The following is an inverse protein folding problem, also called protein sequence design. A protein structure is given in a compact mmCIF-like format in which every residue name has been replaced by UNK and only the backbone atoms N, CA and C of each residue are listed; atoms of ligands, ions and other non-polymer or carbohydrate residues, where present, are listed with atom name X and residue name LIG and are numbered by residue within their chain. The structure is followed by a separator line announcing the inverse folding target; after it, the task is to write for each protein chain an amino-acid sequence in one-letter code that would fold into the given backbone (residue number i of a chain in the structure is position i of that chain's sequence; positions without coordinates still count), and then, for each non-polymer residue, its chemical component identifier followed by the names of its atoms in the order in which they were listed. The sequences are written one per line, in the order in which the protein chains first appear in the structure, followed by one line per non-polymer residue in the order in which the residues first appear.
data_IF_186567701005
#
_entry.id   IF_186567701005
#
_cell.length_a   1.000
_cell.length_b   1.000
_cell.length_c   1.000
_cell.angle_alpha   90.00
_cell.angle_beta   90.00
_cell.angle_gamma   90.00
#
_symmetry.space_group_name_H-M   'P 1'
#
loop_
_entity.id
_entity.type
_entity.pdbx_description
1 polymer ?
#
# COMPACT_ATOMS: atom_id res chain seq x y z
N UNK A 1 -42.63 -57.35 -45.12
CA UNK A 1 -41.01 -56.56 -44.62
C UNK A 1 -41.40 -55.21 -43.72
N UNK A 2 -40.51 -54.94 -42.74
CA UNK A 2 -40.42 -54.03 -42.12
C UNK A 2 -39.56 -53.12 -43.37
N UNK A 3 -39.85 -51.98 -43.41
CA UNK A 3 -38.70 -51.12 -44.31
C UNK A 3 -38.49 -49.93 -43.35
N UNK A 4 -37.36 -49.88 -42.36
CA UNK A 4 -36.42 -48.98 -41.70
C UNK A 4 -35.69 -48.40 -42.12
N UNK A 5 -35.26 -47.58 -41.91
CA UNK A 5 -33.99 -46.48 -42.06
C UNK A 5 -33.64 -46.10 -41.15
N UNK A 6 -32.69 -46.06 -41.24
CA UNK A 6 -31.74 -45.23 -40.01
C UNK A 6 -30.81 -43.85 -40.20
N UNK A 7 -30.94 -42.80 -39.42
CA UNK A 7 -30.00 -41.63 -39.49
C UNK A 7 -29.07 -41.52 -38.91
N UNK A 8 -27.96 -41.50 -38.86
CA UNK A 8 -26.56 -41.46 -37.58
C UNK A 8 -26.10 -39.46 -38.32
N UNK A 9 -25.61 -39.41 -36.76
CA UNK A 9 -25.24 -38.16 -36.15
C UNK A 9 -24.34 -37.63 -35.30
N UNK A 10 -23.45 -36.79 -35.78
CA UNK A 10 -22.27 -36.82 -34.71
C UNK A 10 -22.36 -35.62 -33.92
N UNK A 11 -21.87 -35.91 -32.67
CA UNK A 11 -22.03 -34.73 -32.17
C UNK A 11 -21.02 -33.81 -32.44
N UNK A 12 -20.99 -32.55 -32.26
CA UNK A 12 -20.71 -30.99 -32.64
C UNK A 12 -19.67 -31.18 -31.85
N UNK A 13 -17.78 -31.00 -32.59
CA UNK A 13 -16.94 -30.64 -31.85
C UNK A 13 -15.90 -28.97 -32.40
N UNK A 14 -17.35 -27.74 -32.85
CA UNK A 14 -16.85 -27.12 -33.05
C UNK A 14 -17.23 -25.69 -32.01
N UNK A 15 -17.32 -26.07 -30.69
CA UNK A 15 -18.16 -24.99 -29.31
C UNK A 15 -16.84 -24.75 -28.66
N UNK A 16 -17.44 -23.55 -28.05
CA UNK A 16 -16.26 -23.11 -27.09
C UNK A 16 -17.02 -22.80 -25.94
N UNK A 17 -16.02 -22.45 -24.85
CA UNK A 17 -16.62 -21.69 -23.48
C UNK A 17 -15.61 -20.51 -23.70
N UNK A 18 -16.30 -19.48 -22.53
CA UNK A 18 -15.31 -18.38 -21.81
C UNK A 18 -15.32 -18.67 -20.38
N UNK A 19 -14.17 -17.86 -19.72
CA UNK A 19 -14.26 -17.93 -18.51
C UNK A 19 -14.16 -15.97 -17.98
N UNK A 20 -14.33 -15.63 -17.28
CA UNK A 20 -14.47 -14.46 -16.60
C UNK A 20 -13.87 -13.93 -15.65
N UNK A 21 -12.92 -12.89 -15.39
CA UNK A 21 -12.26 -12.93 -13.86
C UNK A 21 -12.80 -11.14 -13.54
N UNK A 22 -14.08 -11.08 -12.85
CA UNK A 22 -14.69 -9.75 -12.58
C UNK A 22 -14.10 -9.26 -10.56
N UNK A 23 -13.93 -8.10 -10.54
CA UNK A 23 -14.20 -7.64 -9.31
C UNK A 23 -15.97 -7.85 -8.98
N UNK A 24 -16.44 -8.14 -7.78
CA UNK A 24 -17.34 -8.99 -7.02
C UNK A 24 -18.35 -7.46 -6.70
N UNK A 25 -19.17 -7.61 -7.18
CA UNK A 25 -20.37 -6.38 -7.76
C UNK A 25 -20.11 -5.13 -8.56
N UNK A 26 -19.18 -5.08 -9.39
CA UNK A 26 -18.76 -4.40 -10.17
C UNK A 26 -18.79 -4.73 -11.36
N UNK A 27 -18.57 -4.74 -12.71
CA UNK A 27 -18.19 -5.10 -13.97
C UNK A 27 -16.75 -4.92 -14.21
N UNK A 28 -15.97 -4.50 -13.48
CA UNK A 28 -14.47 -4.40 -13.51
C UNK A 28 -13.97 -5.95 -13.97
N UNK A 29 -13.36 -5.90 -14.79
CA UNK A 29 -12.20 -7.22 -15.40
C UNK A 29 -10.91 -6.80 -15.09
N UNK A 30 -10.79 -8.28 -13.90
CA UNK A 30 -8.88 -8.25 -13.43
C UNK A 30 -8.27 -8.81 -14.45
N UNK A 31 -8.41 -9.49 -15.30
CA UNK A 31 -7.91 -10.31 -16.25
C UNK A 31 -8.28 -10.47 -17.51
N UNK A 32 -8.08 -10.90 -18.48
CA UNK A 32 -8.09 -10.90 -19.89
C UNK A 32 -9.18 -12.58 -19.54
N UNK A 33 -10.57 -12.09 -20.37
CA UNK A 33 -11.16 -13.04 -20.69
C UNK A 33 -10.36 -14.75 -21.25
N UNK A 34 -10.24 -15.69 -20.80
CA UNK A 34 -10.20 -17.04 -21.53
C UNK A 34 -10.80 -17.71 -22.41
N UNK A 35 -10.69 -17.73 -23.44
CA UNK A 35 -11.66 -18.84 -24.56
C UNK A 35 -11.00 -20.04 -24.83
N UNK A 36 -11.57 -20.87 -24.98
CA UNK A 36 -11.12 -21.72 -25.21
C UNK A 36 -11.78 -22.62 -26.22
N UNK A 37 -11.30 -23.40 -27.41
CA UNK A 37 -12.21 -23.13 -28.82
C UNK A 37 -12.06 -24.92 -28.85
N UNK A 38 -13.08 -25.36 -29.76
CA UNK A 38 -13.11 -26.90 -30.17
C UNK A 38 -13.53 -28.04 -29.12
N UNK A 39 -14.29 -27.53 -28.42
CA UNK A 39 -15.01 -28.45 -26.87
C UNK A 39 -16.10 -28.97 -27.96
N UNK A 40 -16.73 -30.19 -27.57
CA UNK A 40 -17.66 -31.67 -28.09
C UNK A 40 -18.83 -31.01 -27.55
N UNK A 41 -19.61 -31.40 -27.90
CA UNK A 41 -21.47 -30.99 -27.13
C UNK A 41 -21.61 -31.94 -26.49
N UNK A 42 -21.44 -31.82 -25.34
CA UNK A 42 -21.58 -32.84 -23.83
C UNK A 42 -20.42 -33.03 -22.86
N UNK A 43 -19.04 -32.37 -23.34
CA UNK A 43 -18.00 -32.34 -22.40
C UNK A 43 -18.46 -31.62 -21.04
N UNK A 44 -17.83 -32.01 -20.15
CA UNK A 44 -17.54 -31.43 -18.94
C UNK A 44 -16.37 -30.56 -18.70
N UNK A 45 -16.09 -29.41 -18.66
CA UNK A 45 -14.35 -28.93 -18.48
C UNK A 45 -14.64 -28.45 -16.80
N UNK A 46 -13.28 -28.85 -16.47
CA UNK A 46 -13.29 -27.51 -14.77
C UNK A 46 -12.22 -26.91 -14.94
N UNK A 47 -12.72 -25.46 -14.80
CA UNK A 47 -11.91 -24.72 -14.21
C UNK A 47 -11.89 -23.85 -13.15
N UNK A 48 -10.54 -23.23 -12.68
CA UNK A 48 -10.49 -22.56 -11.32
C UNK A 48 -9.77 -21.47 -11.52
N UNK A 49 -9.94 -20.68 -10.38
CA UNK A 49 -9.83 -19.29 -10.30
C UNK A 49 -8.36 -18.72 -10.49
N UNK A 50 -7.87 -18.38 -11.28
CA UNK A 50 -6.76 -17.66 -11.39
C UNK A 50 -5.73 -17.26 -9.78
N UNK A 51 -4.82 -16.68 -9.76
CA UNK A 51 -4.57 -15.74 -8.56
C UNK A 51 -3.93 -14.11 -9.33
N UNK A 52 -4.99 -13.28 -8.78
CA UNK A 52 -4.68 -11.81 -9.11
C UNK A 52 -4.05 -11.00 -8.08
N UNK A 53 -2.83 -10.62 -8.45
CA UNK A 53 -2.23 -9.46 -7.31
C UNK A 53 -3.27 -8.46 -6.84
N UNK A 54 -2.94 -8.19 -5.04
CA UNK A 54 -4.51 -7.34 -4.53
C UNK A 54 -5.53 -7.89 -4.62
N UNK A 55 -6.10 -9.11 -4.99
CA UNK A 55 -7.22 -10.02 -4.93
C UNK A 55 -7.37 -10.93 -4.08
N UNK A 56 -8.45 -11.17 -3.28
CA UNK A 56 -9.02 -12.83 -2.40
C UNK A 56 -9.98 -12.67 -3.61
N UNK A 57 -9.94 -14.45 -4.11
CA UNK A 57 -11.07 -15.61 -4.71
C UNK A 57 -11.98 -15.52 -3.89
N UNK A 58 -13.02 -15.20 -4.38
CA UNK A 58 -14.85 -15.34 -4.10
C UNK A 58 -14.74 -16.69 -4.40
N UNK A 59 -15.56 -17.99 -3.17
CA UNK A 59 -16.07 -18.97 -3.45
C UNK A 59 -17.40 -18.87 -4.67
N UNK A 60 -17.71 -19.45 -5.55
CA UNK A 60 -16.88 -21.00 -5.48
C UNK A 60 -15.38 -20.70 -6.47
N UNK A 61 -13.65 -21.52 -6.12
CA UNK A 61 -12.69 -21.26 -6.62
C UNK A 61 -12.61 -22.03 -8.01
N UNK A 62 -13.13 -22.87 -7.86
CA UNK A 62 -13.43 -24.17 -8.59
C UNK A 62 -15.13 -24.02 -9.66
N UNK A 63 -15.17 -24.26 -10.80
CA UNK A 63 -16.20 -24.86 -11.52
C UNK A 63 -16.53 -25.91 -12.14
N UNK A 64 -17.22 -26.55 -12.81
CA UNK A 64 -17.63 -27.13 -13.67
C UNK A 64 -18.80 -26.57 -14.91
N UNK A 65 -18.24 -26.89 -16.49
CA UNK A 65 -19.05 -26.09 -17.31
C UNK A 65 -19.28 -27.47 -18.37
N UNK A 66 -20.43 -27.34 -18.51
CA UNK A 66 -20.96 -27.85 -19.38
C UNK A 66 -21.42 -27.39 -20.59
N UNK A 67 -20.75 -28.17 -21.94
CA UNK A 67 -19.87 -27.67 -23.36
C UNK A 67 -21.96 -27.73 -24.00
N UNK A 68 -22.43 -26.68 -24.22
CA UNK A 68 -23.53 -26.84 -24.86
C UNK A 68 -24.11 -26.46 -26.46
N UNK A 69 -24.90 -26.19 -27.18
CA UNK A 69 -24.82 -25.74 -28.27
C UNK A 69 -25.15 -24.16 -27.80
N UNK A 70 -25.54 -23.37 -26.97
CA UNK A 70 -25.39 -22.35 -26.55
C UNK A 70 -24.44 -21.65 -26.33
N UNK A 71 -24.53 -20.53 -25.08
CA UNK A 71 -23.30 -19.22 -24.63
C UNK A 71 -23.13 -20.77 -23.47
N UNK A 72 -21.90 -20.78 -23.63
CA UNK A 72 -20.99 -21.70 -22.35
C UNK A 72 -19.67 -20.57 -21.59
N UNK A 73 -20.32 -19.79 -20.88
CA UNK A 73 -19.65 -19.09 -19.89
C UNK A 73 -19.89 -19.20 -18.02
N UNK A 74 -18.44 -18.76 -17.80
CA UNK A 74 -18.19 -18.79 -16.30
C UNK A 74 -17.71 -17.98 -15.69
N UNK A 75 -18.00 -16.96 -14.77
CA UNK A 75 -17.64 -15.68 -13.86
C UNK A 75 -17.07 -16.25 -12.84
N UNK A 76 -15.48 -16.13 -12.59
CA UNK A 76 -15.12 -15.76 -10.96
C UNK A 76 -15.02 -14.71 -10.68
N UNK A 77 -15.59 -14.54 -9.44
CA UNK A 77 -15.42 -13.28 -8.54
C UNK A 77 -14.19 -12.82 -7.38
N UNK A 78 -14.03 -11.48 -7.24
CA UNK A 78 -12.81 -11.47 -6.11
C UNK A 78 -13.11 -10.27 -5.66
N UNK A 79 -12.40 -9.90 -4.67
CA UNK A 79 -12.47 -9.06 -3.74
C UNK A 79 -11.24 -8.41 -3.72
N UNK A 80 -11.15 -6.86 -3.53
CA UNK A 80 -9.91 -6.32 -2.93
C UNK A 80 -9.46 -7.17 -1.37
N UNK A 81 -7.98 -7.40 -1.68
CA UNK A 81 -7.63 -7.23 -0.25
C UNK A 81 -7.86 -6.30 0.64
N UNK A 82 -7.94 -6.43 2.13
CA UNK A 82 -8.13 -5.53 2.87
C UNK A 82 -7.18 -5.77 4.55
N UNK A 83 -5.69 -6.45 4.38
CA UNK A 83 -5.11 -7.09 5.21
C UNK A 83 -3.81 -6.29 5.32
N UNK A 84 -3.63 -5.17 4.02
CA UNK A 84 -2.79 -4.96 3.91
C UNK A 84 -2.45 -3.89 5.12
N UNK A 85 -1.40 -3.41 5.03
CA UNK A 85 -0.19 -1.76 5.98
C UNK A 85 0.95 -1.02 5.33
N UNK A 86 0.69 0.23 5.70
CA UNK A 86 1.55 0.55 5.53
C UNK A 86 2.93 1.42 6.02
N UNK A 87 3.55 1.99 6.37
CA UNK A 87 4.71 2.01 7.12
C UNK A 87 5.00 3.83 6.67
N UNK A 88 5.53 4.39 8.21
CA UNK A 88 5.69 5.84 8.30
C UNK A 88 6.85 6.03 8.82
N UNK A 89 7.96 6.58 7.90
CA UNK A 89 9.24 6.96 9.03
C UNK A 89 9.46 8.07 9.36
N UNK A 90 10.16 8.30 10.31
CA UNK A 90 10.78 9.99 10.72
C UNK A 90 12.06 10.04 11.16
N UNK A 91 12.82 10.87 9.93
CA UNK A 91 14.28 10.98 10.58
C UNK A 91 14.85 11.59 10.33
N UNK A 92 16.23 12.24 10.92
CA UNK A 92 17.23 13.02 10.69
C UNK A 92 17.76 12.79 9.53
N UNK A 93 17.86 14.35 7.93
CA UNK A 93 18.15 13.78 6.75
C UNK A 93 19.64 13.73 6.69
N UNK A 94 20.28 13.11 5.92
CA UNK A 94 21.17 12.37 5.80
C UNK A 94 21.68 11.42 6.40
N UNK A 95 21.45 11.46 7.53
CA UNK A 95 21.56 9.68 8.82
C UNK A 95 20.48 8.68 8.56
N UNK A 96 20.90 8.10 9.49
CA UNK A 96 19.66 6.57 9.49
C UNK A 96 18.95 6.81 10.69
N UNK A 97 19.45 7.99 11.48
CA UNK A 97 18.79 8.50 13.00
C UNK A 97 17.13 8.06 12.48
N UNK A 98 16.62 7.68 13.73
CA UNK A 98 15.28 7.85 13.73
C UNK A 98 14.61 9.25 14.60
N UNK A 99 13.92 9.55 14.43
CA UNK A 99 13.91 10.64 15.26
C UNK A 99 12.40 10.54 16.24
N UNK A 100 11.28 9.62 15.86
CA UNK A 100 10.18 8.97 16.30
C UNK A 100 10.01 7.92 16.05
N UNK A 101 9.14 6.84 16.85
CA UNK A 101 8.84 5.58 16.32
C UNK A 101 8.22 5.67 15.12
N UNK A 102 8.32 4.83 14.79
CA UNK A 102 7.69 4.42 13.39
C UNK A 102 5.93 4.23 13.26
N UNK A 103 5.08 4.70 12.25
CA UNK A 103 3.96 4.86 12.26
C UNK A 103 3.34 3.35 11.72
N UNK A 104 2.59 2.48 11.82
CA UNK A 104 2.25 1.41 11.18
C UNK A 104 1.05 1.65 11.22
N UNK A 105 0.35 1.30 10.28
CA UNK A 105 -1.30 1.14 10.28
C UNK A 105 -1.89 -0.20 8.83
N UNK A 106 -2.29 -1.03 9.85
CA UNK A 106 -2.74 -2.40 8.97
C UNK A 106 -4.35 -1.92 8.71
N UNK A 107 -5.13 -3.08 8.21
CA UNK A 107 -5.92 -2.92 7.74
C UNK A 107 -5.98 -2.34 6.24
N UNK A 108 -5.85 -1.78 5.59
CA UNK A 108 -5.47 -1.27 4.67
C UNK A 108 -6.18 -2.23 3.58
N UNK A 109 -6.44 -1.22 2.41
CA UNK A 109 -7.04 -1.97 0.97
C UNK A 109 -6.44 -1.82 0.25
N UNK A 110 -6.53 -3.27 -0.46
CA UNK A 110 -5.39 -2.77 -2.15
C UNK A 110 -6.18 -1.82 -2.93
N UNK A 111 -5.15 -1.13 -3.37
CA UNK A 111 -5.44 0.46 -4.09
C UNK A 111 -6.25 1.31 -4.21
N UNK A 112 -6.09 1.50 -2.75
CA UNK A 112 -6.60 2.85 -1.98
C UNK A 112 -5.26 3.69 -1.50
N UNK A 113 -5.32 4.96 -1.53
CA UNK A 113 -4.37 5.81 -1.65
C UNK A 113 -4.55 7.10 0.01
N UNK A 114 -3.80 6.81 0.71
CA UNK A 114 -3.74 7.59 2.04
C UNK A 114 -2.72 8.65 1.85
N UNK A 115 -3.05 9.61 2.59
CA UNK A 115 -2.53 11.01 2.79
C UNK A 115 -2.07 11.14 4.33
N UNK A 116 -0.69 11.31 4.18
CA UNK A 116 0.35 11.08 6.05
C UNK A 116 0.85 12.04 5.17
N UNK A 117 0.74 13.26 6.98
CA UNK A 117 1.54 14.55 6.89
C UNK A 117 2.76 14.20 8.31
N UNK A 118 4.13 15.03 7.86
CA UNK A 118 5.06 14.86 8.82
C UNK A 118 4.68 15.53 10.06
N UNK A 119 5.06 14.77 11.40
CA UNK A 119 4.77 15.50 12.71
C UNK A 119 5.37 16.13 13.17
N UNK A 120 5.26 17.23 14.28
CA UNK A 120 5.94 18.06 14.89
C UNK A 120 7.30 17.35 15.67
N UNK A 121 8.65 17.44 15.83
CA UNK A 121 9.84 16.58 16.99
C UNK A 121 10.48 17.83 17.19
N UNK A 122 10.39 18.09 18.29
CA UNK A 122 10.92 19.15 18.91
C UNK A 122 12.62 19.48 18.45
N UNK A 123 12.80 20.15 18.43
CA UNK A 123 14.46 20.75 18.14
C UNK A 123 15.09 20.46 16.78
N UNK A 124 13.33 20.08 16.19
CA UNK A 124 14.24 20.00 14.27
C UNK A 124 12.90 20.79 13.83
N UNK A 125 13.27 20.83 12.44
CA UNK A 125 12.16 21.35 11.21
C UNK A 125 11.93 20.89 10.05
N UNK A 126 11.00 20.47 9.79
CA UNK A 126 10.76 19.53 9.03
C UNK A 126 11.17 19.76 7.40
N UNK A 127 11.30 18.92 6.49
CA UNK A 127 12.12 18.81 5.39
C UNK A 127 11.02 18.60 4.34
N UNK A 128 10.60 19.52 3.44
CA UNK A 128 9.65 19.57 2.12
C UNK A 128 10.10 18.16 1.45
N UNK A 129 9.33 17.19 0.94
CA UNK A 129 7.75 17.68 1.31
C UNK A 129 6.87 16.98 2.57
N UNK A 130 6.20 18.16 3.32
CA UNK A 130 5.33 17.71 4.49
C UNK A 130 4.06 17.24 4.67
N UNK A 131 4.09 16.39 3.47
CA UNK A 131 2.51 15.83 2.95
C UNK A 131 2.90 14.79 1.72
N UNK A 132 2.50 14.02 1.89
CA UNK A 132 2.68 12.41 1.02
C UNK A 132 1.54 11.47 0.82
N UNK A 133 1.34 10.93 -0.29
CA UNK A 133 0.50 9.82 -0.82
C UNK A 133 1.09 8.81 -0.51
N UNK A 134 -0.22 7.89 -0.01
CA UNK A 134 0.95 6.49 -0.33
C UNK A 134 -0.35 5.37 -1.18
N UNK A 135 -0.19 5.05 -2.26
CA UNK A 135 -0.90 3.99 -2.82
C UNK A 135 -0.60 2.68 -2.44
N UNK A 136 -1.80 1.95 -1.48
CA UNK A 136 -1.50 0.79 -1.22
C UNK A 136 -1.59 -0.37 -2.23
N UNK A 137 0.01 -1.45 -2.08
CA UNK A 137 0.03 -2.21 -2.96
C UNK A 137 0.28 -3.80 -1.98
N UNK A 138 0.39 -4.75 -2.82
CA UNK A 138 0.67 -6.15 -2.15
C UNK A 138 2.06 -5.97 -1.41
N UNK A 139 2.89 -5.07 -1.80
CA UNK A 139 4.53 -5.04 -1.96
C UNK A 139 4.64 -4.17 -0.29
N UNK A 140 5.56 -2.94 -0.75
CA UNK A 140 5.92 -2.20 0.49
C UNK A 140 5.30 -1.13 0.13
N UNK A 141 4.82 -0.60 1.11
CA UNK A 141 4.10 0.64 1.64
C UNK A 141 4.84 1.65 2.36
N UNK A 142 5.93 2.11 2.40
CA UNK A 142 6.86 2.95 3.10
C UNK A 142 6.78 4.38 2.64
N UNK A 143 7.01 5.45 3.80
CA UNK A 143 6.99 6.67 3.29
C UNK A 143 8.36 7.22 4.40
N UNK A 144 9.30 8.17 3.88
CA UNK A 144 9.80 8.65 5.58
C UNK A 144 9.61 10.14 5.06
N UNK A 145 9.51 10.82 6.09
CA UNK A 145 9.70 12.27 6.48
C UNK A 145 11.21 12.26 6.83
N UNK A 146 11.90 13.58 6.08
CA UNK A 146 12.94 13.98 6.81
C UNK A 146 13.07 15.10 8.04
N UNK A 147 14.04 15.52 8.30
CA UNK A 147 14.15 16.41 9.44
C UNK A 147 15.46 16.94 9.74
N UNK A 148 15.90 18.18 9.38
CA UNK A 148 16.79 19.00 10.15
C UNK A 148 16.89 19.69 11.01
N UNK A 149 17.86 19.66 12.14
CA UNK A 149 18.10 20.25 13.30
C UNK A 149 17.64 21.89 13.00
N UNK A 150 16.79 22.17 13.96
CA UNK A 150 16.71 24.07 14.23
C UNK A 150 18.11 24.40 14.46
N UNK A 151 18.65 25.46 13.97
CA UNK A 151 19.78 26.31 14.10
C UNK A 151 19.78 27.81 14.48
N UNK A 152 18.58 28.36 15.30
CA UNK A 152 17.60 29.04 15.71
C UNK A 152 17.62 29.67 16.62
N UNK A 153 18.37 28.42 17.46
CA UNK A 153 18.48 28.87 18.77
C UNK A 153 19.16 29.75 19.67
N UNK A 154 19.04 29.89 20.50
CA UNK A 154 19.87 30.89 21.63
C UNK A 154 19.97 30.62 23.20
N UNK A 155 21.59 30.96 23.58
CA UNK A 155 21.32 30.77 24.95
C UNK A 155 21.63 31.80 25.77
N UNK A 156 22.12 32.05 27.25
CA UNK A 156 21.84 33.30 27.62
C UNK A 156 22.71 32.68 29.05
N UNK A 157 23.80 33.80 29.39
CA UNK A 157 25.25 33.55 30.11
C UNK A 157 24.88 34.68 31.23
N UNK A 158 24.41 34.51 32.60
CA UNK A 158 24.59 35.61 33.53
C UNK A 158 25.97 35.31 34.67
N UNK A 159 26.60 36.34 34.93
CA UNK A 159 27.41 36.46 35.84
C UNK A 159 27.23 37.16 36.80
N UNK A 160 26.82 36.17 38.00
CA UNK A 160 26.16 36.31 39.25
C UNK A 160 27.34 36.43 40.12
N UNK A 161 27.15 37.27 41.56
CA UNK A 161 27.71 37.12 42.87
C UNK A 161 27.43 35.62 43.60
N UNK A 162 28.35 34.76 43.91
CA UNK A 162 27.99 33.78 44.44
C UNK A 162 27.20 33.39 45.82
N UNK A 163 26.33 33.24 45.82
CA UNK A 163 25.38 33.27 47.03
C UNK A 163 24.23 34.06 46.94
N UNK A 164 24.14 34.98 46.05
CA UNK A 164 23.12 36.10 46.09
C UNK A 164 22.71 36.35 44.41
N UNK A 165 21.52 37.30 44.18
CA UNK A 165 21.16 37.39 42.81
C UNK A 165 21.83 38.68 42.15
N UNK A 166 22.54 39.30 43.08
CA UNK A 166 23.34 40.68 42.07
C UNK A 166 23.85 40.26 41.08
N UNK A 167 23.84 41.06 39.96
CA UNK A 167 24.34 40.41 38.83
C UNK A 167 26.18 41.39 38.41
N UNK A 168 26.66 41.03 37.83
CA UNK A 168 28.41 41.36 38.49
C UNK A 168 28.66 42.37 36.79
N UNK A 169 28.21 41.74 35.79
CA UNK A 169 28.24 42.01 34.38
C UNK A 169 26.85 41.81 33.79
N UNK A 170 26.63 42.18 32.41
CA UNK A 170 25.78 42.44 31.83
C UNK A 170 25.48 40.83 31.04
N UNK A 171 24.46 40.27 30.89
CA UNK A 171 24.14 38.93 30.90
C UNK A 171 24.65 38.76 28.88
N UNK A 172 24.79 37.90 28.42
CA UNK A 172 25.41 37.67 27.51
C UNK A 172 24.34 36.57 26.67
N UNK A 173 23.62 37.36 25.70
CA UNK A 173 23.20 36.17 24.74
C UNK A 173 23.68 35.70 23.62
N UNK A 174 23.64 34.51 23.22
CA UNK A 174 24.45 33.96 22.01
C UNK A 174 22.92 33.37 21.51
N UNK A 175 23.17 33.70 20.41
CA UNK A 175 22.18 33.17 19.23
C UNK A 175 22.35 32.25 18.00
N UNK A 176 21.70 32.07 17.20
CA UNK A 176 22.26 30.64 16.17
C UNK A 176 22.37 29.30 16.48
N UNK A 177 22.00 29.09 17.36
CA UNK A 177 22.84 27.73 17.79
C UNK A 177 21.80 26.97 17.42
N UNK A 178 22.77 25.47 17.15
CA UNK A 178 22.14 24.33 16.61
C UNK A 178 21.41 23.29 18.03
N UNK A 179 20.60 22.74 17.63
CA UNK A 179 19.46 22.21 18.93
C UNK A 179 20.94 20.68 19.03
N UNK A 180 20.91 20.21 20.41
CA UNK A 180 22.00 19.64 20.84
C UNK A 180 23.19 19.97 20.60
N UNK A 181 23.59 21.20 20.04
CA UNK A 181 24.70 21.82 20.35
C UNK A 181 25.85 21.77 21.45
N UNK A 182 26.85 21.36 21.68
CA UNK A 182 27.74 21.22 22.98
C UNK A 182 27.92 22.64 23.58
N UNK A 183 27.73 23.29 23.95
CA UNK A 183 28.35 24.47 24.60
C UNK A 183 29.31 24.73 25.91
N UNK A 184 30.42 25.08 25.83
CA UNK A 184 31.34 25.36 26.63
C UNK A 184 31.60 26.66 26.70
N UNK A 185 30.90 26.85 28.16
CA UNK A 185 31.60 28.71 28.82
C UNK A 185 32.79 28.30 29.96
N UNK A 186 33.54 29.00 29.56
CA UNK A 186 34.87 29.59 30.47
C UNK A 186 34.82 31.10 31.24
N UNK A 187 35.20 30.91 32.53
CA UNK A 187 35.08 32.34 33.12
C UNK A 187 36.97 32.47 32.38
N UNK A 188 36.42 34.35 31.93
CA UNK A 188 38.15 34.69 31.85
C UNK A 188 38.33 35.89 32.96
#
# INVERSE_FOLDING_TARGET
GKNEYTFYYTKRADLSYTVYYKEQGTENELADAKVVDGKTFGDVVTENAIDIDGYNKVNPTSAEITITTGTNEYTFYYTKRNDLSYTVYYKEQGTENDLADAKVVDGQTYGNTVTENAIDIDGYNKVDPTSAEITITTGKNEYTFYYTKRADLSYTVYYKEQGTETELADAKVVNNKTFEEKITASIK
#
